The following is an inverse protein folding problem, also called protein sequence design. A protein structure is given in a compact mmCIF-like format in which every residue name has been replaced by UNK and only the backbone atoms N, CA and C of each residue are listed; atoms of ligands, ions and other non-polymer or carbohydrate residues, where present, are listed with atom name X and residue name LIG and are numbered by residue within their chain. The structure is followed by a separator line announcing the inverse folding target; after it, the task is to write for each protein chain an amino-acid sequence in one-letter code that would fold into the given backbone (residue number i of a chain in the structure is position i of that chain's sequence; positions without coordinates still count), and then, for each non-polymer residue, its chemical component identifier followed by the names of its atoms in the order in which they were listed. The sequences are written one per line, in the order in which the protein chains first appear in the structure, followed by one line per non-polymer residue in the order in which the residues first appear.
data_IF_488173812662
#
_entry.id   IF_488173812662
#
_cell.length_a   1.000
_cell.length_b   1.000
_cell.length_c   1.000
_cell.angle_alpha   90.00
_cell.angle_beta   90.00
_cell.angle_gamma   90.00
#
_symmetry.space_group_name_H-M   'P 1'
#
loop_
_entity.id
_entity.type
_entity.pdbx_description
1 polymer ?
#
# COMPACT_ATOMS: atom_id res chain seq x y z
N UNK A 1 23.90 -1.17 17.47
CA UNK A 1 24.45 0.05 16.82
C UNK A 1 22.57 1.35 16.92
N UNK A 2 22.24 0.63 17.18
CA UNK A 2 20.34 1.79 16.79
C UNK A 2 20.45 2.26 18.46
N UNK A 3 20.66 1.54 19.65
CA UNK A 3 19.95 2.41 20.25
C UNK A 3 21.31 3.10 21.25
N UNK A 4 22.54 3.31 20.63
CA UNK A 4 23.22 4.46 21.07
C UNK A 4 22.63 5.75 19.90
N UNK A 5 22.13 5.50 18.79
CA UNK A 5 21.69 6.80 18.13
C UNK A 5 20.39 6.99 18.68
N UNK A 6 19.62 6.18 19.02
CA UNK A 6 18.47 6.81 19.53
C UNK A 6 18.61 7.55 21.40
N UNK A 7 19.38 7.47 21.68
CA UNK A 7 19.62 7.61 23.30
C UNK A 7 20.77 9.20 23.00
N UNK A 8 21.31 8.95 22.18
CA UNK A 8 22.44 10.67 21.44
C UNK A 8 21.29 11.40 21.26
N UNK A 9 20.01 10.54 19.86
CA UNK A 9 19.34 12.36 19.90
C UNK A 9 18.30 12.36 20.45
N UNK A 10 17.85 11.49 21.47
CA UNK A 10 16.90 11.82 22.36
C UNK A 10 17.20 12.88 23.73
N UNK A 11 18.79 12.88 24.13
CA UNK A 11 19.44 13.35 24.30
C UNK A 11 19.46 15.18 23.82
N UNK A 12 19.93 15.55 22.44
CA UNK A 12 19.89 16.11 22.01
C UNK A 12 18.29 16.89 21.71
N UNK A 13 17.17 16.03 21.34
CA UNK A 13 15.90 16.31 21.81
C UNK A 13 15.69 17.22 23.15
N UNK A 14 16.21 16.77 24.49
CA UNK A 14 15.99 17.05 25.84
C UNK A 14 16.63 18.48 25.59
N UNK A 15 17.47 19.05 25.01
CA UNK A 15 18.47 20.18 24.78
C UNK A 15 17.88 21.00 23.69
N UNK A 16 16.49 20.74 22.99
CA UNK A 16 15.74 21.60 22.02
C UNK A 16 16.68 21.80 20.55
N UNK A 17 17.40 20.74 20.23
CA UNK A 17 17.97 20.64 19.31
C UNK A 17 17.26 19.62 17.97
N UNK A 18 16.28 19.37 18.64
CA UNK A 18 15.60 18.60 17.81
C UNK A 18 13.92 18.52 17.90
N UNK A 19 12.61 18.33 16.92
CA UNK A 19 11.38 18.86 17.43
C UNK A 19 10.69 17.31 17.68
N UNK A 20 11.44 16.23 17.16
CA UNK A 20 10.77 15.02 17.79
C UNK A 20 11.44 13.91 18.59
N UNK A 21 11.65 13.08 18.90
CA UNK A 21 12.19 11.87 19.71
C UNK A 21 12.41 10.79 18.94
N UNK A 22 13.09 9.77 19.23
CA UNK A 22 12.95 7.97 18.66
C UNK A 22 12.17 7.51 19.57
N UNK A 23 12.29 6.27 19.29
CA UNK A 23 11.69 5.36 20.32
C UNK A 23 12.61 3.55 19.65
N UNK A 24 12.44 3.12 20.64
CA UNK A 24 13.28 1.57 20.03
C UNK A 24 11.99 0.65 19.38
N UNK A 25 11.91 0.24 18.32
CA UNK A 25 10.57 -0.61 17.89
C UNK A 25 11.32 -1.90 16.72
N UNK A 26 10.47 -2.56 16.82
CA UNK A 26 10.61 -3.81 15.64
C UNK A 26 11.92 -3.53 14.20
N UNK A 27 12.22 -2.28 14.14
CA UNK A 27 13.18 -2.10 13.12
C UNK A 27 14.21 -1.92 13.40
N UNK A 28 14.36 -1.99 14.91
CA UNK A 28 16.02 -1.98 15.77
C UNK A 28 16.71 -2.31 15.63
N UNK A 29 17.05 -3.60 14.97
CA UNK A 29 18.32 -4.61 14.42
C UNK A 29 18.22 -4.12 13.41
N UNK A 30 17.03 -3.69 12.19
CA UNK A 30 17.48 -3.60 10.65
C UNK A 30 18.70 -2.63 10.45
N UNK A 31 19.18 -2.82 8.92
CA UNK A 31 20.26 -2.31 8.36
C UNK A 31 19.54 -1.17 7.63
N UNK A 32 19.65 -0.20 7.24
CA UNK A 32 19.15 0.71 6.16
C UNK A 32 18.61 -0.36 4.92
N UNK A 33 19.91 -1.04 4.44
CA UNK A 33 19.46 -1.82 3.57
C UNK A 33 18.28 -2.85 3.14
N UNK A 34 17.96 -3.48 4.60
CA UNK A 34 17.11 -4.50 5.42
C UNK A 34 15.40 -3.61 5.14
N UNK A 35 15.76 -2.30 5.19
CA UNK A 35 14.42 -1.00 5.39
C UNK A 35 14.28 -0.50 4.36
N UNK A 36 14.72 -0.52 3.27
CA UNK A 36 14.69 -0.10 1.82
C UNK A 36 14.10 -0.89 1.10
N UNK A 37 14.37 -1.93 0.87
CA UNK A 37 13.91 -2.91 -0.33
C UNK A 37 12.28 -3.46 0.04
N UNK A 38 11.96 -3.72 2.26
CA UNK A 38 10.58 -4.14 2.05
C UNK A 38 9.64 -2.94 2.65
N UNK A 39 10.32 -1.62 2.63
CA UNK A 39 8.94 -0.71 3.35
C UNK A 39 9.27 0.73 2.80
N UNK A 40 10.61 0.69 1.47
CA UNK A 40 10.43 2.02 0.25
C UNK A 40 10.52 1.54 -1.04
N UNK A 41 9.65 0.69 -1.49
CA UNK A 41 9.58 0.47 -2.89
C UNK A 41 8.45 1.30 -3.50
N UNK A 42 8.60 2.73 -3.41
CA UNK A 42 7.67 3.44 -4.29
C UNK A 42 8.39 3.48 -5.44
N UNK A 43 7.77 3.22 -6.83
CA UNK A 43 7.86 3.50 -7.88
C UNK A 43 7.79 4.18 -8.79
N UNK A 44 8.88 5.19 -8.87
CA UNK A 44 8.03 6.47 -9.77
C UNK A 44 7.86 6.20 -11.03
N UNK A 45 7.15 6.35 -12.08
CA UNK A 45 6.62 6.36 -13.44
C UNK A 45 8.03 7.41 -14.16
N UNK A 46 8.78 7.05 -15.03
CA UNK A 46 9.61 7.42 -15.93
C UNK A 46 8.72 8.50 -16.57
N UNK A 47 7.87 8.23 -17.18
CA UNK A 47 7.05 9.34 -17.81
C UNK A 47 5.68 10.04 -16.99
N UNK A 48 6.41 10.46 -15.80
CA UNK A 48 5.42 11.07 -15.04
C UNK A 48 5.43 12.55 -15.02
N UNK A 49 4.39 13.21 -16.08
CA UNK A 49 4.39 14.53 -16.65
C UNK A 49 4.02 15.51 -15.05
N UNK A 50 4.63 16.47 -15.17
CA UNK A 50 4.65 17.40 -14.21
C UNK A 50 3.45 18.57 -14.97
N UNK A 51 2.33 18.14 -15.04
CA UNK A 51 1.09 18.65 -15.65
C UNK A 51 0.49 19.35 -14.52
N UNK A 52 -0.40 20.89 -14.98
CA UNK A 52 -0.70 21.61 -14.03
C UNK A 52 -2.10 20.11 -13.53
N UNK A 53 -2.61 20.23 -12.54
CA UNK A 53 -3.72 19.56 -11.83
C UNK A 53 -4.81 20.13 -12.20
N UNK A 54 -5.45 19.04 -12.77
CA UNK A 54 -6.90 19.83 -12.91
C UNK A 54 -7.84 19.79 -11.64
N UNK A 55 -7.40 19.78 -9.97
CA UNK A 55 -7.78 20.22 -9.29
C UNK A 55 -8.26 21.26 -8.96
N UNK A 56 -9.80 21.32 -9.06
CA UNK A 56 -10.18 22.85 -8.95
C UNK A 56 -10.37 23.27 -7.14
N UNK A 57 -9.00 24.21 -7.57
CA UNK A 57 -9.09 24.22 -5.73
C UNK A 57 -10.49 25.18 -5.33
N UNK A 58 -10.92 25.07 -3.81
CA UNK A 58 -11.94 25.02 -4.02
C UNK A 58 -12.38 26.74 -3.40
N UNK A 59 -12.91 27.47 -4.33
CA UNK A 59 -12.74 28.96 -4.14
C UNK A 59 -14.08 29.80 -3.11
N UNK A 60 -14.21 29.98 -2.22
CA UNK A 60 -15.10 30.32 -1.33
C UNK A 60 -14.62 29.92 0.05
N UNK A 61 -14.00 29.50 0.77
CA UNK A 61 -13.59 29.42 2.51
C UNK A 61 -12.19 28.89 2.46
N UNK A 62 -11.64 30.09 3.18
CA UNK A 62 -10.27 29.66 4.12
C UNK A 62 -10.37 27.98 4.67
N UNK A 63 -9.11 27.05 4.57
CA UNK A 63 -9.06 25.80 4.73
C UNK A 63 -8.94 26.07 6.38
N UNK A 64 -9.42 25.29 7.26
CA UNK A 64 -9.24 25.18 8.88
C UNK A 64 -7.58 25.17 9.23
N UNK A 65 -7.16 25.59 10.02
CA UNK A 65 -6.02 25.51 10.91
C UNK A 65 -5.54 23.75 11.17
N UNK A 66 -6.45 23.30 11.66
CA UNK A 66 -6.03 21.86 11.46
C UNK A 66 -7.57 20.77 11.20
N UNK A 67 -6.92 19.73 10.06
CA UNK A 67 -7.67 19.02 10.23
C UNK A 67 -7.51 17.29 10.39
N UNK A 68 -8.28 16.61 11.01
CA UNK A 68 -8.17 15.23 11.38
C UNK A 68 -8.90 14.51 10.89
N UNK A 69 -8.93 13.58 9.44
CA UNK A 69 -9.57 12.47 9.33
C UNK A 69 -10.57 11.04 9.44
N UNK A 70 -9.56 11.06 11.10
CA UNK A 70 -9.89 10.05 11.96
C UNK A 70 -10.53 10.46 12.77
N UNK A 71 -10.91 11.41 13.55
CA UNK A 71 -12.05 11.85 13.82
C UNK A 71 -13.53 11.97 12.95
N UNK A 72 -13.30 12.20 11.97
CA UNK A 72 -14.26 12.20 10.74
C UNK A 72 -14.74 10.90 10.01
N UNK A 73 -14.13 9.63 10.84
CA UNK A 73 -14.60 8.55 10.36
C UNK A 73 -13.95 7.90 8.82
N UNK A 74 -12.98 8.45 8.75
CA UNK A 74 -12.19 8.31 7.02
C UNK A 74 -10.81 7.69 7.14
N UNK A 75 -10.55 7.26 8.00
CA UNK A 75 -9.25 6.67 8.49
C UNK A 75 -9.49 5.05 8.76
N UNK A 76 -9.25 4.37 8.09
CA UNK A 76 -9.06 2.82 8.62
C UNK A 76 -8.23 2.64 10.23
N UNK A 77 -7.66 1.15 10.13
CA UNK A 77 -6.76 1.15 11.33
C UNK A 77 -5.58 1.00 10.71
N UNK A 78 -4.78 1.40 11.60
CA UNK A 78 -2.86 1.14 10.98
C UNK A 78 -3.14 -0.51 10.67
N UNK A 79 -2.10 -1.00 9.26
CA UNK A 79 -1.94 -2.15 9.26
C UNK A 79 -0.96 -2.03 8.87
N UNK A 80 0.32 -2.89 8.51
CA UNK A 80 1.38 -3.73 8.24
C UNK A 80 1.23 -4.30 7.09
N UNK A 81 2.68 -3.77 6.39
CA UNK A 81 2.82 -4.37 4.89
C UNK A 81 4.01 -5.36 4.84
N UNK A 82 4.01 -5.79 6.26
CA UNK A 82 4.92 -7.27 6.61
C UNK A 82 4.02 -8.29 7.78
N UNK A 83 4.21 -9.55 7.25
CA UNK A 83 4.40 -10.05 8.11
C UNK A 83 4.95 -10.09 9.79
N UNK A 84 4.49 -9.78 10.86
CA UNK A 84 4.97 -9.90 11.77
C UNK A 84 5.71 -11.38 11.60
N UNK A 85 6.99 -11.44 12.32
CA UNK A 85 7.57 -12.96 12.75
C UNK A 85 6.85 -13.56 13.87
N UNK A 86 5.26 -14.46 13.08
CA UNK A 86 4.63 -15.16 13.92
C UNK A 86 5.82 -16.02 14.84
N UNK A 87 5.93 -15.76 16.13
CA UNK A 87 6.93 -16.62 17.51
C UNK A 87 6.95 -17.66 16.26
N UNK A 88 8.50 -17.36 15.85
CA UNK A 88 9.20 -18.71 15.43
C UNK A 88 8.92 -19.77 15.33
N UNK A 89 7.91 -20.44 14.50
CA UNK A 89 7.00 -21.78 14.46
C UNK A 89 8.60 -22.70 14.35
N UNK A 90 8.74 -23.78 14.75
CA UNK A 90 9.65 -24.89 14.54
C UNK A 90 9.92 -25.24 13.49
N UNK A 91 8.91 -25.28 12.47
CA UNK A 91 8.71 -26.17 11.29
C UNK A 91 9.63 -24.68 10.00
N UNK A 92 10.94 -25.38 9.67
CA UNK A 92 11.61 -24.96 8.71
C UNK A 92 10.37 -25.46 7.29
N UNK A 93 9.10 -24.76 7.24
CA UNK A 93 8.91 -24.61 5.79
C UNK A 93 9.73 -23.80 4.52
N UNK A 94 9.20 -24.13 3.86
CA UNK A 94 10.15 -22.85 2.53
C UNK A 94 9.51 -21.33 2.89
N UNK A 95 10.94 -20.89 2.58
CA UNK A 95 11.01 -19.37 3.22
C UNK A 95 9.58 -18.92 2.52
N UNK A 96 8.69 -18.16 2.75
CA UNK A 96 7.60 -17.75 2.33
C UNK A 96 8.32 -16.09 1.85
N UNK A 97 7.41 -15.57 1.35
CA UNK A 97 7.97 -14.08 0.44
C UNK A 97 9.01 -13.32 1.67
N UNK A 98 10.18 -12.98 0.60
CA UNK A 98 10.85 -11.63 1.92
C UNK A 98 9.57 -10.38 2.06
N UNK A 99 10.40 -9.61 2.54
CA UNK A 99 9.44 -8.54 3.38
C UNK A 99 9.02 -7.95 1.90
N UNK A 100 7.65 -7.36 2.07
CA UNK A 100 6.97 -7.22 0.83
C UNK A 100 6.71 -5.19 0.34
N UNK A 101 7.69 -5.45 -0.58
CA UNK A 101 7.48 -3.84 -1.42
C UNK A 101 5.92 -3.48 -1.57
N UNK A 102 5.16 -3.30 -0.94
CA UNK A 102 3.78 -2.59 -0.93
C UNK A 102 3.13 -1.46 -0.51
N UNK A 103 4.14 -0.78 0.17
CA UNK A 103 3.76 0.42 0.86
C UNK A 103 2.92 1.41 -0.51
N UNK A 104 2.85 1.53 -1.82
CA UNK A 104 2.23 2.10 -2.56
C UNK A 104 0.64 1.67 -2.59
N UNK A 105 0.18 0.08 -2.57
CA UNK A 105 -1.04 -0.12 -2.33
C UNK A 105 -1.49 -0.20 -1.04
N UNK A 106 -0.78 -0.06 0.00
CA UNK A 106 -1.45 0.34 0.92
C UNK A 106 -2.09 2.19 0.96
N UNK A 107 -0.80 2.96 0.64
CA UNK A 107 -1.34 4.51 0.31
C UNK A 107 -2.46 4.31 -0.38
N UNK A 108 -2.92 3.56 -1.44
CA UNK A 108 -3.80 4.12 -2.42
C UNK A 108 -4.84 3.58 -1.83
N UNK A 109 -4.84 2.24 -1.37
CA UNK A 109 -6.23 1.66 -0.33
C UNK A 109 -6.59 2.64 0.56
N UNK A 110 -5.93 3.25 1.48
CA UNK A 110 -6.06 4.32 2.24
C UNK A 110 -6.93 5.85 1.20
N UNK A 111 -6.45 5.72 0.15
CA UNK A 111 -6.66 7.15 -0.24
C UNK A 111 -8.34 6.63 -0.73
N UNK A 112 -8.66 5.38 -1.12
CA UNK A 112 -9.82 5.23 -1.63
C UNK A 112 -10.76 4.96 -0.50
N UNK A 113 -10.46 4.16 0.88
CA UNK A 113 -11.72 4.33 1.28
C UNK A 113 -12.01 4.93 2.16
N UNK A 114 -10.79 6.37 2.54
CA UNK A 114 -11.33 7.79 2.90
C UNK A 114 -12.18 8.46 1.94
N UNK A 115 -12.27 8.15 0.69
CA UNK A 115 -13.27 9.13 -0.07
C UNK A 115 -14.71 8.40 -0.27
N UNK A 116 -14.68 6.53 -0.17
CA UNK A 116 -15.75 5.49 -0.12
C UNK A 116 -16.62 5.94 1.15
N UNK A 117 -15.40 6.31 2.23
CA UNK A 117 -16.14 6.37 3.37
C UNK A 117 -17.00 8.03 2.73
N UNK A 118 -16.59 9.02 2.31
CA UNK A 118 -16.82 10.33 2.52
C UNK A 118 -18.13 10.56 1.62
N UNK A 119 -18.23 9.38 0.70
CA UNK A 119 -18.97 9.09 -0.33
C UNK A 119 -20.24 8.42 -0.09
N UNK A 120 -19.89 7.44 1.02
CA UNK A 120 -20.99 6.79 1.25
C UNK A 120 -21.46 6.45 2.15
N UNK A 121 -20.67 7.29 3.03
CA UNK A 121 -20.73 7.12 4.65
C UNK A 121 -20.26 5.86 5.24
N UNK A 122 -19.80 4.66 4.49
CA UNK A 122 -19.36 3.41 5.12
C UNK A 122 -17.91 3.63 4.81
N UNK A 123 -16.75 3.23 5.90
CA UNK A 123 -15.74 2.86 6.11
C UNK A 123 -15.45 1.56 6.12
N UNK A 124 -14.96 0.93 4.50
CA UNK A 124 -14.84 -0.40 4.85
C UNK A 124 -12.81 -0.81 4.62
N UNK A 125 -12.51 -1.36 5.01
CA UNK A 125 -11.36 -2.01 4.68
C UNK A 125 -10.97 -2.60 3.79
N UNK A 126 -10.33 -2.01 2.62
CA UNK A 126 -9.96 -2.06 0.80
C UNK A 126 -9.03 -3.42 1.11
N UNK A 127 -8.53 -4.29 -0.13
CA UNK A 127 -7.97 -5.00 -0.17
C UNK A 127 -6.42 -4.52 -0.82
N UNK A 128 -5.32 -4.01 -0.39
CA UNK A 128 -3.89 -3.76 -0.87
C UNK A 128 -3.44 -5.05 -1.82
N UNK A 129 -3.96 -6.37 -1.63
CA UNK A 129 -3.50 -7.35 -2.10
C UNK A 129 -4.26 -7.73 -3.27
N UNK A 130 -4.90 -7.56 -3.29
CA UNK A 130 -5.55 -7.22 -4.77
C UNK A 130 -5.28 -6.56 -5.73
N UNK A 131 -4.55 -4.99 -5.46
CA UNK A 131 -3.94 -4.23 -6.17
C UNK A 131 -2.19 -4.92 -6.28
N UNK A 132 -1.87 -5.50 -5.26
CA UNK A 132 -0.70 -6.78 -5.55
C UNK A 132 -0.43 -7.45 -6.49
N UNK A 133 -1.79 -8.08 -6.77
CA UNK A 133 -1.51 -8.77 -7.73
C UNK A 133 -2.23 -8.49 -9.20
N UNK A 134 -3.10 -7.63 -8.91
CA UNK A 134 -3.88 -7.53 -10.61
C UNK A 134 -3.23 -6.32 -11.34
N UNK A 135 -2.30 -5.10 -10.32
CA UNK A 135 -2.30 -4.21 -11.26
C UNK A 135 -1.05 -4.08 -11.76
N UNK A 136 -0.67 -5.51 -12.21
CA UNK A 136 0.80 -5.53 -12.77
C UNK A 136 0.96 -5.26 -14.43
N UNK A 137 -0.29 -5.08 -15.29
CA UNK A 137 -0.85 -4.47 -16.48
C UNK A 137 -0.32 -2.79 -16.73
N UNK A 138 -0.30 -2.32 -15.54
CA UNK A 138 -0.84 -0.90 -15.41
C UNK A 138 0.64 0.07 -14.73
N UNK A 139 1.84 -1.31 -14.88
CA UNK A 139 2.99 -0.69 -14.46
C UNK A 139 3.35 -0.79 -12.98
N UNK A 140 2.67 -1.33 -12.08
CA UNK A 140 3.16 -1.75 -10.90
C UNK A 140 3.95 -3.10 -10.85
N UNK A 141 4.36 -3.43 -9.99
CA UNK A 141 5.21 -4.53 -9.94
C UNK A 141 4.82 -5.30 -8.35
N UNK A 142 3.60 -5.68 -7.75
CA UNK A 142 3.64 -5.89 -6.86
C UNK A 142 4.69 -5.81 -5.62
N UNK A 143 4.99 -6.84 -4.62
CA UNK A 143 6.03 -6.68 -3.55
C UNK A 143 7.66 -6.06 -4.34
N UNK A 144 7.67 -6.10 -5.52
CA UNK A 144 8.59 -5.07 -6.08
C UNK A 144 8.70 -3.68 -6.26
N UNK A 145 7.53 -3.28 -5.82
CA UNK A 145 7.08 -1.48 -5.69
C UNK A 145 6.33 -1.06 -6.60
N UNK A 146 5.78 0.16 -6.55
CA UNK A 146 4.50 0.49 -7.92
C UNK A 146 4.27 1.92 -7.01
N UNK A 147 3.65 2.29 -7.82
CA UNK A 147 2.76 3.90 -7.65
C UNK A 147 0.96 3.49 -7.46
N UNK A 148 0.76 4.82 -6.80
CA UNK A 148 -0.25 5.22 -6.08
C UNK A 148 -1.43 5.56 -7.29
N UNK A 149 -1.02 5.69 -8.36
CA UNK A 149 -1.87 6.48 -9.92
C UNK A 149 -2.18 5.30 -10.63
N UNK A 150 -1.11 4.28 -10.47
CA UNK A 150 -0.90 3.18 -11.42
C UNK A 150 -2.49 2.28 -10.83
N UNK A 151 -2.37 2.42 -9.94
CA UNK A 151 -3.33 1.25 -8.67
C UNK A 151 -4.56 2.10 -9.08
N UNK A 152 -4.63 3.27 -8.77
CA UNK A 152 -6.12 4.10 -9.27
C UNK A 152 -6.45 4.00 -10.83
N UNK A 153 -5.88 3.66 -11.97
CA UNK A 153 -6.14 3.58 -13.34
C UNK A 153 -6.69 2.08 -13.02
N UNK A 154 -5.84 1.14 -12.18
CA UNK A 154 -6.49 -0.24 -12.07
C UNK A 154 -7.46 -0.26 -11.80
N UNK A 155 -8.26 0.12 -10.60
CA UNK A 155 -9.33 0.26 -9.66
C UNK A 155 -10.74 1.11 -10.49
N UNK A 156 -9.95 2.06 -11.45
CA UNK A 156 -11.06 2.90 -12.33
C UNK A 156 -11.34 1.69 -13.59
N UNK A 157 -10.90 1.15 -14.19
CA UNK A 157 -10.56 0.55 -15.41
C UNK A 157 -11.71 -1.39 -14.93
N UNK A 158 -10.95 -2.02 -13.85
CA UNK A 158 -11.69 -2.96 -13.30
C UNK A 158 -12.62 -2.95 -12.39
N UNK A 159 -13.30 -1.07 -12.71
CA UNK A 159 -14.57 -1.14 -11.95
C UNK A 159 -15.06 -1.43 -10.76
N UNK A 160 -13.85 -1.65 -9.84
CA UNK A 160 -13.58 -1.66 -8.30
C UNK A 160 -12.33 -2.07 -7.82
N UNK A 161 -12.40 -2.59 -6.47
CA UNK A 161 -11.21 -3.33 -5.58
C UNK A 161 -11.94 -3.77 -4.59
N UNK A 162 -11.22 -5.30 -3.99
CA UNK A 162 -12.11 -5.85 -2.84
C UNK A 162 -11.50 -5.55 -1.65
N UNK A 163 -12.59 -6.09 -0.85
CA UNK A 163 -12.24 -5.66 0.48
C UNK A 163 -11.43 -6.54 1.37
N UNK A 164 -10.98 -6.03 1.72
CA UNK A 164 -9.74 -6.91 3.17
C UNK A 164 -10.40 -8.59 3.52
N UNK A 165 -11.47 -8.38 3.86
CA UNK A 165 -12.33 -9.73 4.10
C UNK A 165 -12.39 -10.73 3.66
N UNK A 166 -12.50 -10.00 2.13
CA UNK A 166 -12.59 -10.99 0.83
C UNK A 166 -11.60 -11.20 0.52
N UNK A 167 -10.43 -10.71 0.08
CA UNK A 167 -8.95 -11.03 -0.39
C UNK A 167 -8.16 -10.02 0.36
N UNK A 168 -7.79 -11.22 1.76
CA UNK A 168 -7.01 -10.82 2.52
C UNK A 168 -5.20 -10.46 2.04
N UNK A 169 -4.84 -9.55 3.05
CA UNK A 169 -3.29 -9.88 3.11
C UNK A 169 -2.43 -10.75 3.20
N UNK A 170 -1.97 -10.81 1.82
CA UNK A 170 -0.42 -12.28 2.30
C UNK A 170 1.19 -11.87 2.56
N UNK A 171 0.99 -10.52 1.78
CA UNK A 171 2.45 -10.12 1.57
C UNK A 171 3.35 -10.99 0.41
N UNK A 172 2.72 -11.04 -0.56
CA UNK A 172 3.51 -12.07 -1.92
C UNK A 172 2.44 -11.64 -2.73
N UNK A 173 3.20 -12.04 -3.99
CA UNK A 173 2.35 -12.00 -5.10
C UNK A 173 1.66 -13.38 -5.57
N UNK A 174 0.62 -13.12 -6.00
CA UNK A 174 0.81 -14.83 -6.72
C UNK A 174 -0.06 -14.64 -8.45
N UNK A 175 0.14 -15.17 -8.73
CA UNK A 175 0.01 -14.96 -10.32
C UNK A 175 -1.49 -15.37 -10.55
N UNK A 176 -2.11 -14.52 -11.30
CA UNK A 176 -3.48 -15.22 -11.69
C UNK A 176 -3.33 -15.85 -12.67
N UNK A 177 -4.66 -17.03 -12.29
CA UNK A 177 -4.85 -18.06 -13.75
C UNK A 177 -5.76 -17.43 -14.26
N UNK A 178 -5.57 -17.03 -15.51
CA UNK A 178 -6.78 -16.89 -15.89
C UNK A 178 -7.36 -17.88 -16.46
N UNK A 179 -8.79 -17.95 -15.98
CA UNK A 179 -9.39 -19.04 -16.73
C UNK A 179 -10.03 -18.30 -18.51
N UNK A 180 -9.50 -19.30 -18.88
CA UNK A 180 -9.68 -18.95 -20.87
C UNK A 180 -11.33 -19.81 -20.73
N UNK A 181 -12.31 -18.52 -20.95
CA UNK A 181 -13.31 -19.27 -21.59
C UNK A 181 -13.01 -19.76 -22.81
N UNK A 182 -13.05 -21.20 -23.16
CA UNK A 182 -13.54 -21.94 -24.36
C UNK A 182 -14.40 -21.75 -25.06
N UNK A 183 -14.23 -20.41 -26.21
CA UNK A 183 -15.29 -20.64 -27.14
C UNK A 183 -15.52 -21.81 -27.86
N UNK A 184 -16.69 -22.65 -27.93
CA UNK A 184 -17.00 -23.57 -28.92
C UNK A 184 -17.01 -23.11 -29.82
N UNK A 185 -16.41 -22.61 -31.23
CA UNK A 185 -16.41 -22.89 -32.42
C UNK A 185 -17.36 -24.12 -33.28
N UNK A 186 -18.79 -24.02 -33.15
CA UNK A 186 -19.20 -25.32 -34.10
C UNK A 186 -18.99 -24.97 -35.62
N UNK A 187 -18.18 -25.68 -35.88
CA UNK A 187 -18.23 -26.00 -37.57
C UNK A 187 -18.93 -26.84 -38.17
N UNK A 188 -20.19 -26.77 -38.76
CA UNK A 188 -20.37 -28.00 -39.44
C UNK A 188 -19.86 -27.70 -40.90
N UNK A 189 -19.11 -28.99 -41.61
CA UNK A 189 -19.36 -29.80 -42.84
C UNK A 189 -19.05 -28.50 -43.87
N UNK A 190 -18.44 -29.23 -44.90
CA UNK A 190 -18.66 -31.09 -45.52
C UNK A 190 -17.76 -31.41 -46.64
N UNK A 191 -17.59 -32.77 -46.43
CA UNK A 191 -17.38 -33.15 -48.17
C UNK A 191 -18.17 -34.96 -47.93
#
# INVERSE_FOLDING_TARGET
MNLMLITKHNLEASMGLHSYELGMNHMGDLTTQEILQPYAALSSPDDHQRAPSPFAGTSGAGAPDSVDWREKGCVTSVKHQVKEPELRSPVRGPIGPGPCGSCWAFSAVGALEGQLAKTTGKLVDLSPQNLIDCSGRYGNRGCNGGYITKAFEYVIDNQGVESEAAYPYRAAEEEEEEEEEEEEEGSGEPI
#
